data_IF_643738016488
#
_entry.id   IF_643738016488
#
_cell.length_a   1.000
_cell.length_b   1.000
_cell.length_c   1.000
_cell.angle_alpha   90.00
_cell.angle_beta   90.00
_cell.angle_gamma   90.00
#
_symmetry.space_group_name_H-M   'P 1'
#
loop_
_entity.id
_entity.type
_entity.pdbx_description
1 polymer ?
#
# COMPACT_ATOMS: atom_id res chain seq x y z
N UNK A 1 31.02 -17.87 -2.17
CA UNK A 1 29.59 -18.27 -1.22
C UNK A 1 29.87 -16.37 -0.59
N UNK A 2 29.69 -15.44 -0.67
CA UNK A 2 29.37 -14.19 -0.21
C UNK A 2 28.50 -14.29 0.89
N UNK A 3 29.20 -14.21 2.05
CA UNK A 3 28.20 -14.37 3.42
C UNK A 3 27.97 -12.70 3.82
N UNK A 4 26.32 -12.70 3.30
CA UNK A 4 26.04 -11.40 3.16
C UNK A 4 26.12 -10.52 4.68
N UNK A 5 26.45 -9.78 4.69
CA UNK A 5 26.61 -9.38 6.01
C UNK A 5 25.07 -8.91 6.93
N UNK A 6 24.72 -9.43 8.32
CA UNK A 6 23.59 -8.68 9.52
C UNK A 6 22.90 -7.90 8.32
N UNK A 7 23.41 -6.52 8.61
CA UNK A 7 22.55 -5.52 7.63
C UNK A 7 22.00 -5.99 5.80
N UNK A 8 22.68 -6.67 5.29
CA UNK A 8 22.17 -7.69 4.11
C UNK A 8 20.62 -8.50 4.21
N UNK A 9 20.84 -8.88 5.40
CA UNK A 9 20.01 -9.76 5.51
C UNK A 9 18.56 -9.35 5.98
N UNK A 10 18.52 -8.01 6.76
CA UNK A 10 17.89 -7.20 6.89
C UNK A 10 17.06 -6.31 6.14
N UNK A 11 18.04 -6.07 5.07
CA UNK A 11 17.42 -5.40 3.49
C UNK A 11 16.89 -6.45 3.00
N UNK A 12 17.22 -7.60 2.65
CA UNK A 12 16.50 -9.14 1.70
C UNK A 12 15.39 -9.15 2.63
N UNK A 13 15.02 -9.81 3.65
CA UNK A 13 13.60 -9.86 4.22
C UNK A 13 13.03 -8.39 4.26
N UNK A 14 13.44 -7.35 4.67
CA UNK A 14 11.95 -6.21 4.43
C UNK A 14 11.98 -6.11 2.73
N UNK A 15 13.08 -6.23 1.59
CA UNK A 15 12.25 -6.61 0.33
C UNK A 15 11.48 -7.96 0.16
N UNK A 16 11.68 -8.87 0.81
CA UNK A 16 10.90 -9.85 0.59
C UNK A 16 9.69 -9.69 1.24
N UNK A 17 9.56 -8.89 2.39
CA UNK A 17 8.22 -8.58 2.49
C UNK A 17 7.16 -7.56 2.34
N UNK A 18 7.63 -6.98 1.74
CA UNK A 18 6.99 -6.21 0.67
C UNK A 18 6.94 -6.21 -0.97
N UNK A 19 7.28 -7.42 -1.48
CA UNK A 19 6.99 -7.81 -2.27
C UNK A 19 5.83 -9.16 -2.29
N UNK A 20 5.96 -9.74 -1.28
CA UNK A 20 4.81 -10.25 -0.30
C UNK A 20 3.78 -9.64 -0.02
N UNK A 21 3.83 -8.14 0.44
CA UNK A 21 2.89 -7.78 0.69
C UNK A 21 2.12 -6.88 -0.73
N UNK A 22 3.08 -6.67 -1.56
CA UNK A 22 2.62 -6.32 -3.02
C UNK A 22 1.56 -7.13 -3.70
N UNK A 23 2.07 -8.48 -3.40
CA UNK A 23 1.44 -9.92 -4.01
C UNK A 23 0.02 -9.62 -3.50
N UNK A 24 -0.27 -9.53 -2.18
CA UNK A 24 -1.69 -9.67 -1.41
C UNK A 24 -2.78 -8.08 -1.71
N UNK A 25 -1.90 -6.99 -2.19
CA UNK A 25 -2.31 -6.16 -2.92
C UNK A 25 -3.08 -6.36 -4.15
N UNK A 26 -2.17 -7.21 -4.98
CA UNK A 26 -2.65 -7.25 -6.07
C UNK A 26 -3.78 -8.53 -6.27
N UNK A 27 -3.71 -9.76 -5.12
CA UNK A 27 -5.39 -10.69 -5.16
C UNK A 27 -6.12 -9.53 -4.95
N UNK A 28 -6.30 -7.99 -4.08
CA UNK A 28 -7.39 -6.96 -3.98
C UNK A 28 -7.91 -6.87 -4.78
N UNK A 29 -6.40 -6.16 -6.16
CA UNK A 29 -7.36 -5.97 -7.72
C UNK A 29 -7.85 -6.51 -8.11
N UNK A 30 -7.52 -8.36 -8.39
CA UNK A 30 -8.06 -9.08 -9.10
C UNK A 30 -9.31 -9.49 -8.73
N UNK A 31 -9.56 -9.57 -7.22
CA UNK A 31 -10.73 -10.26 -6.96
C UNK A 31 -12.43 -9.73 -6.81
N UNK A 32 -12.09 -8.00 -7.05
CA UNK A 32 -13.32 -7.38 -7.88
C UNK A 32 -12.83 -6.59 -8.74
N UNK A 33 -12.36 -6.49 -10.01
CA UNK A 33 -11.40 -6.23 -10.91
C UNK A 33 -12.85 -4.93 -11.50
N UNK A 34 -14.10 -4.60 -11.44
CA UNK A 34 -15.35 -4.12 -12.05
C UNK A 34 -15.59 -3.25 -10.86
N UNK A 35 -15.20 -3.58 -9.46
CA UNK A 35 -15.82 -2.56 -8.79
C UNK A 35 -14.60 -1.96 -7.47
N UNK A 36 -14.76 -0.70 -8.17
CA UNK A 36 -13.48 0.33 -7.90
C UNK A 36 -13.81 0.77 -6.21
N UNK A 37 -15.25 0.51 -6.04
CA UNK A 37 -15.03 1.52 -4.34
C UNK A 37 -14.93 0.00 -3.37
N UNK A 38 -15.67 -1.27 -3.71
CA UNK A 38 -14.81 -2.88 -3.12
C UNK A 38 -13.22 -2.80 -3.65
N UNK A 39 -12.25 -2.54 -4.26
CA UNK A 39 -10.79 -2.68 -4.34
C UNK A 39 -10.01 -1.77 -3.03
N UNK A 40 -10.97 -0.14 -3.55
CA UNK A 40 -10.07 0.71 -2.31
C UNK A 40 -10.74 0.28 -1.12
N UNK A 41 -11.54 -0.27 -0.62
CA UNK A 41 -12.09 -0.35 0.46
C UNK A 41 -10.80 -1.50 1.19
N UNK A 42 -11.00 -2.77 0.41
CA UNK A 42 -10.10 -3.86 0.18
C UNK A 42 -8.93 -3.77 0.40
N UNK A 43 -8.42 -2.73 -0.23
CA UNK A 43 -6.90 -2.60 -0.07
C UNK A 43 -6.52 -1.49 1.36
N UNK A 44 -7.04 -0.78 1.79
CA UNK A 44 -7.42 -0.42 3.11
C UNK A 44 -7.58 -1.36 4.10
N UNK A 45 -8.16 -2.35 4.48
CA UNK A 45 -8.52 -3.52 5.16
C UNK A 45 -6.95 -4.27 4.91
N UNK A 46 -6.72 -4.50 4.02
CA UNK A 46 -5.11 -5.55 3.79
C UNK A 46 -4.24 -4.66 4.33
N UNK A 47 -4.13 -3.33 4.26
CA UNK A 47 -3.25 -2.85 5.17
C UNK A 47 -2.94 -2.58 6.07
N UNK A 48 -4.15 -2.70 6.73
CA UNK A 48 -4.32 -2.26 8.66
C UNK A 48 -4.68 -3.86 9.32
N UNK A 49 -5.29 -4.63 8.48
CA UNK A 49 -5.22 -5.45 9.15
C UNK A 49 -3.64 -6.72 9.00
N UNK A 50 -3.01 -6.51 7.96
CA UNK A 50 -1.94 -7.44 8.10
C UNK A 50 -0.78 -6.79 8.88
N UNK A 51 -0.79 -5.38 8.95
CA UNK A 51 -0.30 -4.54 10.05
C UNK A 51 -0.06 -4.80 11.54
N UNK A 52 -1.25 -5.04 11.70
CA UNK A 52 -1.79 -5.38 13.07
C UNK A 52 -1.34 -7.25 13.56
N UNK A 53 -1.55 -7.89 12.13
CA UNK A 53 -1.36 -9.37 12.28
C UNK A 53 0.48 -9.34 12.04
N UNK A 54 0.66 -8.93 11.17
CA UNK A 54 1.88 -8.86 10.94
C UNK A 54 3.01 -7.87 11.62
N UNK A 55 2.42 -7.14 12.97
CA UNK A 55 3.29 -6.09 13.68
C UNK A 55 4.49 -6.22 14.06
N UNK A 56 5.27 -6.96 13.87
CA UNK A 56 7.47 -7.46 13.89
C UNK A 56 7.89 -7.25 12.44
N UNK A 57 7.16 -7.40 11.43
CA UNK A 57 7.60 -7.48 9.67
C UNK A 57 7.01 -6.13 10.14
N UNK A 58 5.77 -5.66 10.09
CA UNK A 58 5.33 -3.93 9.84
C UNK A 58 6.27 -3.22 10.27
N UNK A 59 6.84 -3.69 11.68
CA UNK A 59 8.07 -2.62 12.29
C UNK A 59 9.19 -2.83 11.76
N UNK A 60 9.84 -3.65 11.34
CA UNK A 60 10.80 -3.75 10.26
C UNK A 60 10.86 -3.35 9.36
N UNK A 61 10.03 -3.63 8.33
CA UNK A 61 9.89 -2.16 7.31
C UNK A 61 10.00 -0.79 7.61
N UNK A 62 9.06 -0.48 8.74
CA UNK A 62 8.75 0.82 8.74
C UNK A 62 10.29 1.77 9.22
N UNK A 63 10.92 0.80 9.67
CA UNK A 63 12.46 1.20 10.57
C UNK A 63 13.73 1.26 9.67
N UNK A 64 13.52 0.65 8.57
CA UNK A 64 14.54 0.27 7.84
C UNK A 64 14.88 0.27 6.06
N UNK A 65 13.41 0.77 5.88
CA UNK A 65 12.57 0.76 4.51
C UNK A 65 13.58 1.97 3.98
N UNK A 66 13.67 2.93 4.40
CA UNK A 66 14.87 4.21 3.84
C UNK A 66 16.08 3.83 3.82
N UNK A 67 16.69 2.90 4.36
CA UNK A 67 18.30 2.60 4.44
C UNK A 67 18.19 1.72 3.40
N UNK A 68 17.42 0.27 3.08
CA UNK A 68 16.96 -0.70 2.40
C UNK A 68 17.20 0.16 0.61
N UNK A 69 15.92 1.56 0.73
CA UNK A 69 15.96 1.67 -0.57
C UNK A 69 17.30 2.27 -0.77
N UNK A 70 17.91 3.08 -0.01
CA UNK A 70 19.64 3.86 -0.27
C UNK A 70 20.26 2.86 -0.67
N UNK A 71 20.53 1.37 -0.04
CA UNK A 71 21.37 0.58 -0.11
C UNK A 71 21.25 -0.68 -1.33
N UNK A 72 22.31 -1.78 -1.54
CA UNK A 72 22.68 -2.66 -2.43
C UNK A 72 21.26 -3.33 -3.09
N UNK A 73 20.26 -3.60 -1.84
CA UNK A 73 18.49 -3.86 -2.42
C UNK A 73 17.98 -2.70 -3.10
N UNK A 74 18.18 -1.27 -2.80
CA UNK A 74 17.39 -0.37 -3.38
C UNK A 74 16.83 -0.39 -4.93
N UNK A 75 17.51 -1.05 -5.59
CA UNK A 75 17.32 -1.42 -6.94
C UNK A 75 16.16 -2.66 -7.38
N UNK A 76 16.29 -3.75 -6.32
CA UNK A 76 15.34 -4.74 -6.33
C UNK A 76 13.85 -3.99 -5.96
N UNK A 77 13.66 -3.69 -4.96
CA UNK A 77 12.92 -2.59 -4.25
C UNK A 77 12.50 -1.64 -5.24
N UNK A 78 13.14 -0.81 -6.31
CA UNK A 78 12.78 0.10 -7.30
C UNK A 78 12.04 -0.88 -7.91
N UNK A 79 12.62 -1.99 -8.25
CA UNK A 79 11.82 -2.77 -9.72
C UNK A 79 10.59 -3.53 -8.96
N UNK A 80 10.17 -3.78 -8.18
CA UNK A 80 9.03 -4.07 -7.84
C UNK A 80 7.73 -2.82 -7.32
N UNK A 81 8.51 -1.89 -6.84
CA UNK A 81 7.87 -0.32 -6.82
C UNK A 81 7.15 -0.36 -8.50
N UNK A 82 7.61 -0.44 -9.28
CA UNK A 82 7.68 0.01 -10.49
C UNK A 82 6.76 -0.56 -11.31
N UNK A 83 6.54 -2.08 -10.52
CA UNK A 83 5.48 -3.16 -11.24
C UNK A 83 4.72 -2.72 -10.98
N UNK A 84 4.12 -2.72 -9.61
CA UNK A 84 2.95 -2.58 -8.81
C UNK A 84 2.40 -0.65 -9.57
N UNK A 85 3.13 -0.01 -9.01
CA UNK A 85 2.59 1.39 -9.61
C UNK A 85 2.21 0.92 -10.88
N UNK A 86 3.05 0.40 -12.13
CA UNK A 86 2.37 0.15 -13.29
C UNK A 86 0.85 -0.78 -13.39
N UNK A 87 1.15 -1.49 -12.53
CA UNK A 87 -0.41 -2.11 -12.20
C UNK A 87 -1.67 -1.11 -11.74
N UNK A 88 -1.29 -0.77 -11.08
CA UNK A 88 -2.34 0.33 -9.93
C UNK A 88 -2.74 1.52 -11.19
N UNK A 89 -1.47 1.93 -12.02
CA UNK A 89 -2.09 3.38 -13.20
C UNK A 89 -2.83 2.55 -14.27
N UNK A 90 -2.34 1.18 -14.38
CA UNK A 90 -3.70 0.26 -15.36
C UNK A 90 -4.61 0.31 -15.27
N UNK A 91 -4.97 -0.32 -13.61
CA UNK A 91 -6.25 -0.13 -13.41
C UNK A 91 -6.94 1.22 -13.05
N UNK A 92 -6.40 2.16 -12.63
CA UNK A 92 -7.09 3.17 -12.22
C UNK A 92 -7.50 3.61 -14.36
N UNK A 93 -6.66 3.34 -14.87
CA UNK A 93 -7.46 3.97 -16.66
C UNK A 93 -8.09 3.33 -17.01
N UNK A 94 -8.43 1.50 -16.37
CA UNK A 94 -9.60 0.83 -17.01
C UNK A 94 -10.65 1.31 -16.04
N UNK A 95 -10.68 1.85 -14.74
CA UNK A 95 -11.70 2.16 -14.26
C UNK A 95 -12.50 3.27 -14.58
N UNK A 96 -11.59 4.13 -14.80
CA UNK A 96 -12.07 5.64 -15.42
C UNK A 96 -12.35 5.67 -16.79
N UNK A 97 -11.55 4.96 -17.53
CA UNK A 97 -11.91 4.46 -19.07
C UNK A 97 -13.91 3.97 -19.12
N UNK A 98 -14.15 2.92 -17.86
CA UNK A 98 -15.20 1.98 -17.63
C UNK A 98 -16.48 2.88 -17.47
N UNK A 99 -15.87 4.45 -16.79
CA UNK A 99 -16.55 5.40 -15.91
C UNK A 99 -17.25 4.75 -14.63
N UNK A 100 -16.15 4.03 -13.88
CA UNK A 100 -16.76 3.35 -12.59
C UNK A 100 -15.81 4.36 -11.43
N UNK A 101 -14.72 5.00 -11.49
CA UNK A 101 -14.49 6.41 -10.87
C UNK A 101 -13.72 7.67 -11.76
N UNK A 102 -13.83 8.48 -10.87
CA UNK A 102 -12.87 9.94 -11.80
C UNK A 102 -11.73 9.24 -12.29
N UNK A 103 -11.65 10.06 -13.57
CA UNK A 103 -10.13 9.99 -14.07
C UNK A 103 -9.74 10.59 -13.46
N UNK A 104 -8.26 9.93 -12.31
CA UNK A 104 -7.25 10.53 -11.20
C UNK A 104 -5.94 9.80 -11.84
N UNK A 105 -4.86 10.94 -11.11
CA UNK A 105 -3.91 10.05 -11.11
C UNK A 105 -3.01 9.35 -9.96
N UNK A 106 -2.72 8.67 -10.28
CA UNK A 106 -2.37 7.50 -8.55
C UNK A 106 -1.49 8.20 -7.50
N UNK A 107 -0.91 9.52 -8.59
CA UNK A 107 -0.80 10.00 -7.00
C UNK A 107 -1.73 10.95 -5.91
N UNK A 108 -2.66 11.07 -6.52
CA UNK A 108 -3.98 11.89 -6.06
C UNK A 108 -4.38 10.16 -5.10
N UNK A 109 -4.69 9.53 -5.98
CA UNK A 109 -5.26 8.32 -5.87
C UNK A 109 -4.24 8.11 -4.46
N UNK A 110 -3.28 7.88 -4.21
CA UNK A 110 -1.97 7.60 -3.12
C UNK A 110 -2.24 8.12 -2.27
N UNK A 111 -2.27 9.79 -2.34
CA UNK A 111 -2.36 10.92 -1.35
C UNK A 111 -4.18 10.82 -0.69
N UNK A 112 -4.83 10.20 -0.83
CA UNK A 112 -5.98 10.18 -0.40
C UNK A 112 -6.54 8.42 0.06
N UNK A 113 -6.31 7.57 -0.52
CA UNK A 113 -6.16 6.37 0.00
C UNK A 113 -4.81 5.72 1.06
N UNK A 114 -3.85 5.41 0.54
CA UNK A 114 -2.30 5.16 1.31
C UNK A 114 -2.26 6.25 2.29
N UNK A 115 -2.16 7.25 2.00
CA UNK A 115 -1.51 8.16 3.06
C UNK A 115 -1.98 8.38 4.49
N UNK A 116 -2.96 8.33 3.97
CA UNK A 116 -4.02 8.55 5.80
C UNK A 116 -3.60 6.90 6.18
N UNK A 117 -4.04 5.97 5.38
CA UNK A 117 -4.15 4.44 5.50
C UNK A 117 -2.45 4.04 6.35
N UNK A 118 -1.39 4.74 5.77
CA UNK A 118 0.27 4.64 6.50
C UNK A 118 0.28 5.09 7.33
N UNK A 119 -0.34 6.37 7.94
CA UNK A 119 -0.42 7.49 9.11
C UNK A 119 -1.05 6.63 10.35
N UNK A 120 -1.81 5.88 10.14
CA UNK A 120 -2.81 5.53 11.23
C UNK A 120 -1.95 4.45 11.44
N UNK A 121 -1.35 3.65 10.61
CA UNK A 121 -0.57 1.96 10.87
C UNK A 121 0.86 2.75 11.49
N UNK A 122 1.32 3.75 11.12
CA UNK A 122 2.66 4.68 12.02
C UNK A 122 2.30 4.72 13.02
N UNK A 123 1.30 5.39 13.55
CA UNK A 123 0.60 5.83 14.91
C UNK A 123 0.48 4.50 16.08
N UNK A 124 -0.05 3.60 15.01
CA UNK A 124 -0.34 1.95 16.24
C UNK A 124 0.72 1.19 16.40
N UNK A 125 1.50 1.28 15.11
CA UNK A 125 3.13 1.05 15.28
C UNK A 125 4.08 1.41 16.11
N UNK A 126 3.73 3.31 16.70
CA UNK A 126 4.77 3.54 17.44
C UNK A 126 3.65 3.66 19.38
N UNK A 127 2.96 2.56 18.98
CA UNK A 127 1.97 2.84 20.40
C UNK A 127 1.26 4.44 20.92
N UNK A 128 1.55 5.44 19.85
CA UNK A 128 0.57 6.69 19.54
C UNK A 128 -0.90 6.26 19.86
N UNK A 129 -1.46 5.56 18.37
CA UNK A 129 -2.79 5.22 18.92
C UNK A 129 -2.78 3.92 19.75
N UNK A 130 -3.42 3.69 20.64
CA UNK A 130 -4.22 2.88 21.54
C UNK A 130 -4.94 1.86 21.52
N UNK A 131 -6.17 2.30 20.26
CA UNK A 131 -6.89 1.44 20.16
C UNK A 131 -6.78 0.68 19.26
N UNK A 132 -7.28 -0.46 18.99
CA UNK A 132 -6.85 -2.06 17.63
C UNK A 132 -6.83 -0.86 15.99
N UNK A 133 -6.03 -1.26 15.55
CA UNK A 133 -6.24 -0.97 14.14
C UNK A 133 -7.74 -1.28 13.32
N UNK A 134 -8.23 -2.27 14.04
CA UNK A 134 -9.52 -2.92 13.12
C UNK A 134 -10.37 -1.80 13.68
N UNK A 135 -10.52 -1.29 14.74
CA UNK A 135 -11.68 0.06 14.88
C UNK A 135 -11.82 1.15 14.16
N UNK A 136 -10.31 0.95 13.65
CA UNK A 136 -10.65 2.30 12.46
C UNK A 136 -10.57 1.95 11.16
N UNK A 137 -11.00 0.57 10.84
CA UNK A 137 -10.73 0.35 9.56
C UNK A 137 -11.83 0.67 8.38
N UNK A 138 -13.60 0.17 8.51
CA UNK A 138 -14.45 0.33 8.44
C UNK A 138 -14.43 1.97 7.88
N UNK A 139 -14.52 2.52 8.97
CA UNK A 139 -14.55 4.46 8.98
C UNK A 139 -13.29 5.06 8.10
N UNK A 140 -12.15 4.27 7.94
CA UNK A 140 -11.03 4.82 6.86
C UNK A 140 -11.69 4.34 5.26
N UNK A 141 -11.70 2.93 5.44
CA UNK A 141 -11.88 2.60 4.21
C UNK A 141 -13.45 3.44 3.26
N UNK A 142 -14.28 3.68 3.95
CA UNK A 142 -15.21 4.45 4.27
C UNK A 142 -15.02 5.74 3.59
N UNK A 143 -13.94 6.71 3.94
CA UNK A 143 -13.26 7.43 3.97
C UNK A 143 -12.57 7.65 2.77
N UNK A 144 -11.81 6.83 2.28
CA UNK A 144 -10.60 6.64 1.56
C UNK A 144 -11.66 6.82 0.15
N UNK A 145 -12.81 5.80 0.22
CA UNK A 145 -13.83 5.51 -1.07
C UNK A 145 -14.51 7.41 -1.55
N UNK A 146 -14.91 7.74 -0.37
CA UNK A 146 -15.86 8.50 -0.71
C UNK A 146 -14.74 10.02 -1.21
N UNK A 147 -13.19 10.16 -0.55
CA UNK A 147 -12.56 10.60 -0.91
C UNK A 147 -11.82 10.82 -2.45
N UNK A 148 -11.78 9.29 -2.92
CA UNK A 148 -11.38 8.87 -4.52
C UNK A 148 -13.11 9.28 -5.20
N UNK A 149 -14.18 8.88 -5.18
CA UNK A 149 -15.55 9.31 -5.90
C UNK A 149 -15.28 10.81 -5.71
N UNK A 150 -14.84 12.01 -4.78
CA UNK A 150 -14.94 13.07 -5.00
C UNK A 150 -14.21 14.13 -5.78
N UNK A 151 -12.89 13.23 -6.53
CA UNK A 151 -11.52 13.76 -6.78
C UNK A 151 -12.47 14.28 -8.62
N UNK A 152 -11.67 15.20 -8.67
CA UNK A 152 -12.35 15.94 -10.02
C UNK A 152 -11.44 14.64 -11.20
N UNK A 153 -12.16 14.88 -12.32
CA UNK A 153 -11.61 13.74 -13.83
C UNK A 153 -10.97 15.50 -13.89
N UNK A 154 -9.16 14.70 -13.86
CA UNK A 154 -8.09 15.12 -14.33
C UNK A 154 -8.45 15.54 -15.75
N UNK A 155 -8.61 16.84 -16.15
CA UNK A 155 -8.94 17.24 -17.38
C UNK A 155 -7.67 16.73 -18.46
N UNK A 156 -7.92 15.87 -19.24
CA UNK A 156 -7.28 15.57 -19.91
C UNK A 156 -6.55 15.91 -21.01
#
# INVERSE_FOLDING_TARGET
>A
MNDDGPDDRIAARVVDALEAYQQLSREVYDGTPDDPEAVVRGLVRLHLEWTEENRETATLIARHRNKVAAGPEGRRLAESNREMFRATRAWITEQAAAGRMPATSFDLLHAVVFAPTQEIAKLWLTGRLKAPLADQTEALADAAWAAVAALPDEAG
#
